data_IF_976122224499
#
_entry.id   IF_976122224499
#
_cell.length_a   1.000
_cell.length_b   1.000
_cell.length_c   1.000
_cell.angle_alpha   90.00
_cell.angle_beta   90.00
_cell.angle_gamma   90.00
#
_symmetry.space_group_name_H-M   'P 1'
#
loop_
_entity.id
_entity.type
_entity.pdbx_description
1 polymer ?
#
# COMPACT_ATOMS: atom_id res chain seq x y z
N UNK A 1 59.58 24.80 -21.55
CA UNK A 1 58.75 23.52 -20.37
C UNK A 1 58.19 24.32 -19.20
N UNK A 2 56.93 24.86 -19.42
CA UNK A 2 56.25 25.78 -17.94
C UNK A 2 56.55 24.35 -17.16
N UNK A 3 57.20 24.26 -16.15
CA UNK A 3 57.15 23.33 -15.18
C UNK A 3 55.83 23.79 -14.24
N UNK A 4 55.00 22.77 -14.42
CA UNK A 4 53.38 22.53 -13.87
C UNK A 4 53.59 23.09 -12.17
N UNK A 5 53.01 23.73 -11.72
CA UNK A 5 52.62 24.22 -10.47
C UNK A 5 52.67 23.02 -9.57
N UNK A 6 53.68 22.89 -8.64
CA UNK A 6 53.18 21.61 -8.31
C UNK A 6 51.53 21.59 -7.54
N UNK A 7 51.00 20.45 -7.02
CA UNK A 7 49.30 21.16 -6.53
C UNK A 7 49.28 21.38 -5.34
N UNK A 8 48.64 22.17 -4.53
CA UNK A 8 48.84 22.41 -3.30
C UNK A 8 48.62 21.14 -2.07
N UNK A 9 48.22 20.16 -2.47
CA UNK A 9 48.02 19.30 -1.76
C UNK A 9 49.40 18.16 -1.59
N UNK A 10 50.33 18.39 -3.28
CA UNK A 10 51.09 17.28 -3.22
C UNK A 10 52.08 18.25 -2.71
N UNK A 11 51.97 19.76 -2.44
CA UNK A 11 53.28 19.97 -1.66
C UNK A 11 53.00 20.41 -0.01
N UNK A 12 51.57 20.42 -0.11
CA UNK A 12 51.85 19.99 1.80
C UNK A 12 52.87 18.47 1.97
N UNK A 13 52.11 17.71 1.42
CA UNK A 13 52.41 15.67 1.88
C UNK A 13 54.15 15.96 1.63
N UNK A 14 54.62 16.47 0.28
CA UNK A 14 55.85 16.31 -0.12
C UNK A 14 56.64 17.27 0.86
N UNK A 15 55.99 18.29 1.80
CA UNK A 15 57.35 19.07 3.21
C UNK A 15 57.01 18.20 3.84
N UNK A 16 55.63 17.70 4.63
CA UNK A 16 55.94 16.72 5.57
C UNK A 16 56.80 15.61 5.07
N UNK A 17 56.78 14.88 4.36
CA UNK A 17 57.66 13.96 4.00
C UNK A 17 59.21 14.63 4.17
N UNK A 18 59.44 15.51 3.57
CA UNK A 18 60.96 16.20 3.28
C UNK A 18 61.38 16.78 4.56
N UNK A 19 60.72 17.34 5.28
CA UNK A 19 61.09 17.64 6.77
C UNK A 19 61.08 16.44 7.75
N UNK A 20 60.17 15.24 7.76
CA UNK A 20 60.24 13.84 7.94
C UNK A 20 60.39 14.16 9.88
N UNK A 21 60.71 14.05 10.67
CA UNK A 21 61.06 14.35 12.40
C UNK A 21 61.52 15.55 12.18
N UNK A 22 61.45 16.18 11.42
CA UNK A 22 61.64 18.00 12.32
C UNK A 22 60.25 18.06 12.11
N UNK A 23 58.98 17.76 11.58
CA UNK A 23 57.69 18.33 11.67
C UNK A 23 57.17 17.55 12.59
N UNK A 24 56.03 17.78 13.04
CA UNK A 24 54.97 17.58 14.11
C UNK A 24 53.33 18.08 13.10
N UNK A 25 52.60 16.72 12.74
CA UNK A 25 50.98 17.35 12.87
C UNK A 25 50.45 16.92 14.24
N UNK A 26 49.75 17.58 14.29
CA UNK A 26 48.96 17.80 16.00
C UNK A 26 47.40 18.73 16.13
N UNK A 27 46.44 17.96 16.05
CA UNK A 27 45.07 18.93 15.92
C UNK A 27 44.46 19.52 14.39
N UNK A 28 45.53 19.51 13.28
CA UNK A 28 44.95 19.86 11.97
C UNK A 28 46.42 21.25 12.13
N UNK A 29 47.20 21.18 13.08
CA UNK A 29 48.79 22.27 12.98
C UNK A 29 49.18 21.45 12.42
N UNK A 30 50.51 21.33 11.59
CA UNK A 30 51.62 21.15 11.04
C UNK A 30 52.43 21.98 11.51
N UNK A 31 53.22 22.18 12.47
CA UNK A 31 54.26 22.56 13.18
C UNK A 31 55.77 22.14 13.26
N UNK A 32 56.93 22.83 12.85
CA UNK A 32 58.58 22.80 12.54
C UNK A 32 58.40 22.64 14.33
N UNK A 33 59.34 21.49 14.48
CA UNK A 33 59.95 21.34 15.97
C UNK A 33 61.37 21.39 16.08
N UNK A 34 62.29 21.48 15.01
CA UNK A 34 63.48 21.75 15.18
C UNK A 34 63.90 22.65 13.67
N UNK A 35 64.71 23.19 13.72
CA UNK A 35 65.75 24.39 13.05
C UNK A 35 65.87 23.34 11.56
N UNK A 36 66.11 23.75 10.83
CA UNK A 36 66.04 22.78 9.38
C UNK A 36 66.77 24.04 8.32
N UNK A 37 68.15 23.15 7.84
CA UNK A 37 68.29 24.07 6.39
C UNK A 37 67.78 23.54 5.28
N UNK A 38 67.16 24.94 4.91
CA UNK A 38 66.08 24.58 3.48
C UNK A 38 67.10 24.45 2.13
N UNK A 39 66.94 22.89 1.74
CA UNK A 39 67.38 22.45 0.70
C UNK A 39 66.44 23.03 -0.94
N UNK A 40 66.96 22.99 -2.42
CA UNK A 40 66.66 23.06 -3.63
C UNK A 40 64.76 22.84 -3.08
N UNK A 41 65.01 21.51 -3.06
CA UNK A 41 63.41 21.01 -2.81
C UNK A 41 62.57 21.30 -1.70
N UNK A 42 62.44 22.05 -0.81
CA UNK A 42 61.97 22.80 0.16
C UNK A 42 62.10 24.33 -0.50
N UNK A 43 62.63 24.67 -0.72
CA UNK A 43 62.01 25.71 -1.45
C UNK A 43 60.84 25.85 -2.45
N UNK A 44 61.03 24.76 -3.42
CA UNK A 44 59.92 24.73 -4.83
C UNK A 44 58.68 24.34 -3.93
N UNK A 45 58.41 23.71 -3.00
CA UNK A 45 57.02 23.31 -2.14
C UNK A 45 56.33 24.67 -0.99
N UNK A 46 57.42 25.15 -0.53
CA UNK A 46 57.57 26.13 0.33
C UNK A 46 57.04 27.50 0.11
N UNK A 47 57.73 27.65 -1.74
CA UNK A 47 57.18 29.00 -1.85
C UNK A 47 55.64 28.32 -2.41
N UNK A 48 55.15 27.52 -2.63
CA UNK A 48 54.35 27.11 -3.44
C UNK A 48 52.94 27.13 -2.39
N UNK A 49 52.93 26.78 -1.28
CA UNK A 49 52.53 26.76 0.18
C UNK A 49 52.44 28.18 0.41
N UNK A 50 53.26 28.97 0.48
CA UNK A 50 54.04 30.77 0.92
C UNK A 50 52.82 31.41 -0.54
N UNK A 51 52.46 30.74 -1.38
CA UNK A 51 51.44 31.75 -2.71
C UNK A 51 50.39 31.88 -1.76
N UNK A 52 49.90 30.40 -1.59
CA UNK A 52 48.56 30.17 -1.00
C UNK A 52 48.09 30.14 0.25
N UNK A 53 49.25 30.47 0.67
CA UNK A 53 48.83 30.94 2.35
C UNK A 53 47.31 31.13 3.14
N UNK A 54 46.45 32.03 2.35
CA UNK A 54 45.43 32.47 2.20
C UNK A 54 44.36 30.97 2.44
N UNK A 55 44.72 29.98 1.96
CA UNK A 55 43.41 28.83 2.17
C UNK A 55 44.10 27.94 3.66
N UNK A 56 44.71 28.48 3.83
CA UNK A 56 44.89 27.91 5.30
C UNK A 56 44.01 29.07 6.55
N UNK A 57 43.79 28.41 7.37
CA UNK A 57 43.04 28.89 8.89
C UNK A 57 44.14 29.71 9.30
N UNK A 58 45.70 29.89 9.55
CA UNK A 58 46.73 30.32 10.21
C UNK A 58 47.79 29.77 9.14
N UNK A 59 48.71 30.51 8.74
CA UNK A 59 49.93 30.21 8.28
C UNK A 59 50.96 31.30 8.98
N UNK A 60 52.17 30.87 9.18
CA UNK A 60 52.98 31.40 10.27
C UNK A 60 54.57 30.74 9.35
N UNK A 61 55.67 31.64 8.77
CA UNK A 61 56.84 31.18 8.71
C UNK A 61 57.82 32.34 9.06
N UNK A 62 58.82 31.62 9.87
CA UNK A 62 59.84 32.41 9.91
C UNK A 62 61.38 31.64 9.77
N UNK A 63 62.24 32.39 8.33
CA UNK A 63 63.35 32.39 8.35
C UNK A 63 64.17 33.36 8.95
N UNK A 64 65.69 32.42 9.30
CA UNK A 64 66.62 33.01 10.10
C UNK A 64 65.98 34.38 10.99
N UNK A 65 65.18 34.07 12.02
CA UNK A 65 64.47 34.26 13.02
C UNK A 65 64.14 35.24 12.72
N UNK A 66 63.13 35.88 11.58
CA UNK A 66 62.25 36.88 11.02
C UNK A 66 61.16 36.21 9.96
N UNK A 67 60.56 37.31 10.08
CA UNK A 67 58.70 36.64 9.68
C UNK A 67 59.24 36.92 8.01
N UNK A 68 59.26 35.78 7.35
CA UNK A 68 59.72 35.17 6.03
C UNK A 68 58.95 36.25 5.02
N UNK A 69 59.62 36.90 4.07
CA UNK A 69 59.05 37.13 3.00
C UNK A 69 59.27 36.35 1.53
N UNK A 70 58.55 36.15 0.19
CA UNK A 70 58.93 35.54 -0.61
C UNK A 70 60.03 35.29 -1.02
N UNK A 71 61.08 36.26 -0.71
CA UNK A 71 62.63 36.25 -1.21
C UNK A 71 63.50 35.95 -0.28
N UNK A 72 62.89 35.63 0.83
CA UNK A 72 63.41 35.12 2.05
C UNK A 72 63.91 33.47 2.05
N UNK A 73 62.83 32.96 1.02
CA UNK A 73 62.86 31.43 0.89
C UNK A 73 63.60 31.07 -0.18
N UNK A 74 64.98 30.75 0.15
CA UNK A 74 66.35 30.20 -0.70
C UNK A 74 67.12 29.49 -0.30
N UNK A 75 67.59 28.86 -0.64
CA UNK A 75 68.47 27.65 -0.43
C UNK A 75 69.73 28.10 0.70
N UNK A 76 69.84 27.15 1.89
CA UNK A 76 70.53 27.31 2.74
C UNK A 76 70.59 28.02 3.75
N UNK A 77 69.43 28.83 3.65
CA UNK A 77 69.10 30.08 5.00
C UNK A 77 68.44 28.52 6.05
N UNK A 78 67.98 28.97 6.89
CA UNK A 78 67.51 28.40 8.34
C UNK A 78 66.06 28.34 8.64
N UNK A 79 65.48 27.66 8.65
CA UNK A 79 63.69 27.88 9.02
C UNK A 79 63.86 27.64 10.59
N UNK A 80 63.45 28.54 11.09
CA UNK A 80 63.31 28.16 12.64
C UNK A 80 61.62 28.19 12.74
N UNK A 81 60.85 28.30 12.31
CA UNK A 81 59.29 27.96 12.82
C UNK A 81 58.86 28.19 11.23
N UNK A 82 57.97 26.46 10.94
CA UNK A 82 56.50 26.92 10.34
C UNK A 82 55.43 26.47 10.54
N UNK A 83 54.41 27.25 11.10
CA UNK A 83 52.96 26.24 11.36
C UNK A 83 52.01 26.75 10.22
N UNK A 84 51.18 25.94 10.20
CA UNK A 84 50.37 25.74 9.63
C UNK A 84 49.14 24.96 9.73
N UNK A 85 48.12 26.09 10.14
CA UNK A 85 46.77 25.29 10.72
C UNK A 85 45.61 25.00 9.58
N UNK A 86 45.80 23.99 9.20
CA UNK A 86 44.11 23.59 8.57
C UNK A 86 42.77 23.76 8.92
N UNK A 87 42.41 24.46 8.04
CA UNK A 87 40.75 24.42 8.65
C UNK A 87 39.86 22.82 8.40
N UNK A 88 39.96 22.39 9.64
CA UNK A 88 39.37 21.30 9.75
C UNK A 88 37.96 20.87 9.83
N UNK A 89 36.98 21.61 9.37
CA UNK A 89 35.67 21.85 9.98
C UNK A 89 35.06 22.67 8.67
N UNK A 90 35.37 23.43 7.93
CA UNK A 90 35.42 24.23 6.74
C UNK A 90 35.84 24.55 5.22
N UNK A 91 35.57 23.14 4.98
CA UNK A 91 35.63 22.95 3.46
C UNK A 91 36.72 23.24 2.81
N UNK A 92 37.78 23.47 3.44
CA UNK A 92 39.35 22.84 2.41
C UNK A 92 39.11 21.46 1.65
N UNK A 93 40.02 22.32 0.40
CA UNK A 93 40.17 21.07 -0.40
C UNK A 93 41.16 19.30 -0.04
N UNK A 94 41.86 19.83 0.65
CA UNK A 94 42.40 18.83 1.59
C UNK A 94 42.87 19.03 2.85
N UNK A 95 42.69 18.00 3.50
CA UNK A 95 42.72 18.18 5.26
C UNK A 95 44.34 16.78 5.60
N UNK A 96 44.76 16.91 6.83
CA UNK A 96 45.67 15.75 7.19
C UNK A 96 45.11 15.15 8.42
N UNK A 97 45.24 13.90 8.88
CA UNK A 97 44.71 13.36 9.93
C UNK A 97 45.65 12.01 10.65
N UNK A 98 45.66 12.00 11.95
CA UNK A 98 46.82 10.42 12.15
C UNK A 98 46.63 9.38 11.59
N UNK A 99 45.51 8.96 11.19
CA UNK A 99 44.68 7.74 10.85
C UNK A 99 43.37 7.56 10.84
N UNK A 100 42.60 6.65 10.36
CA UNK A 100 41.41 6.24 10.29
C UNK A 100 40.31 6.63 11.48
N UNK A 101 40.73 6.47 12.69
CA UNK A 101 40.37 6.91 13.60
C UNK A 101 40.00 8.17 14.08
N UNK A 102 41.26 9.02 13.95
CA UNK A 102 41.56 10.62 14.15
C UNK A 102 40.31 11.27 12.99
N UNK A 103 40.49 10.65 11.85
CA UNK A 103 39.46 11.44 10.67
C UNK A 103 38.09 10.91 11.21
N UNK A 104 37.81 10.08 11.71
CA UNK A 104 36.59 9.66 11.50
C UNK A 104 35.93 10.51 13.21
N UNK A 105 36.78 10.42 14.35
CA UNK A 105 36.12 11.02 15.24
C UNK A 105 36.15 12.36 15.41
N UNK A 106 36.86 13.38 14.52
CA UNK A 106 36.96 14.86 14.14
C UNK A 106 36.03 15.13 13.41
N UNK A 107 35.62 14.39 12.27
CA UNK A 107 34.57 14.62 11.08
C UNK A 107 32.94 13.86 11.86
N UNK A 108 33.07 13.24 12.69
CA UNK A 108 31.76 12.51 12.78
C UNK A 108 30.70 13.12 13.31
N UNK A 109 30.29 14.19 13.57
CA UNK A 109 29.07 15.34 14.10
C UNK A 109 29.12 15.62 12.44
N UNK A 110 30.34 16.00 12.33
CA UNK A 110 30.12 16.71 10.19
C UNK A 110 29.53 15.62 9.50
N UNK A 111 29.81 14.41 9.56
CA UNK A 111 29.49 13.39 8.25
C UNK A 111 27.93 12.77 9.03
N UNK A 112 27.64 12.71 10.72
CA UNK A 112 25.87 12.81 10.47
C UNK A 112 24.83 13.83 10.25
N UNK A 113 25.66 14.94 9.98
CA UNK A 113 24.66 15.99 9.60
C UNK A 113 24.75 15.92 7.91
N UNK A 114 25.48 14.55 7.18
CA UNK A 114 25.04 15.01 5.83
C UNK A 114 25.81 15.57 4.80
N UNK A 115 26.74 15.68 5.25
CA UNK A 115 27.84 16.65 4.89
C UNK A 115 29.17 15.80 4.49
N UNK A 116 30.07 16.11 3.56
CA UNK A 116 30.66 15.16 2.42
C UNK A 116 31.93 15.16 3.11
N UNK A 117 33.16 14.65 3.08
CA UNK A 117 34.12 14.08 3.28
C UNK A 117 34.99 14.85 2.55
N UNK A 118 36.15 15.59 2.91
CA UNK A 118 36.97 16.13 2.09
C UNK A 118 37.50 15.87 0.66
N UNK A 119 37.45 16.39 -0.48
CA UNK A 119 37.85 16.05 -1.93
C UNK A 119 39.32 15.33 -1.54
N UNK A 120 40.28 15.62 -0.62
CA UNK A 120 41.70 15.22 -0.66
C UNK A 120 41.87 14.85 0.82
N UNK A 121 42.51 14.13 1.42
CA UNK A 121 42.98 13.71 2.40
C UNK A 121 44.04 12.55 2.74
N UNK A 122 45.12 12.79 3.65
CA UNK A 122 46.36 12.22 4.45
C UNK A 122 46.27 11.72 5.50
N UNK A 123 46.86 10.43 5.89
CA UNK A 123 47.03 9.82 7.04
C UNK A 123 48.56 9.80 7.17
N UNK A 124 48.92 10.57 7.90
CA UNK A 124 50.64 10.73 8.53
C UNK A 124 51.39 9.44 9.17
N UNK A 125 50.35 8.40 9.84
CA UNK A 125 50.73 6.95 10.48
C UNK A 125 51.02 6.55 9.60
N UNK A 126 50.03 6.01 8.45
CA UNK A 126 49.99 5.03 7.40
C UNK A 126 50.57 5.30 6.44
N UNK A 127 51.11 6.64 5.86
CA UNK A 127 51.69 7.24 4.33
C UNK A 127 49.81 6.68 3.56
N UNK A 128 49.09 7.30 4.12
CA UNK A 128 47.64 7.33 2.89
C UNK A 128 47.60 8.21 2.41
N UNK A 129 46.75 8.01 1.42
CA UNK A 129 46.24 9.16 0.11
C UNK A 129 45.44 8.83 -0.08
N UNK A 130 44.07 9.72 -0.30
CA UNK A 130 43.00 9.47 -0.76
C UNK A 130 42.70 9.64 -2.05
N UNK A 131 43.58 10.01 -3.02
CA UNK A 131 43.47 10.24 -4.35
C UNK A 131 44.72 8.86 -5.09
N UNK A 132 44.94 8.30 -4.13
CA UNK A 132 45.68 6.74 -4.64
C UNK A 132 44.90 5.92 -5.40
N UNK A 133 45.31 4.74 -5.88
CA UNK A 133 44.20 3.55 -6.39
C UNK A 133 43.60 2.87 -5.28
N UNK A 134 44.15 3.05 -3.65
CA UNK A 134 43.68 1.99 -3.20
C UNK A 134 42.35 2.81 -1.73
N UNK A 135 41.38 2.07 -2.05
CA UNK A 135 40.06 2.73 -1.30
C UNK A 135 39.84 1.50 -0.07
N UNK A 136 39.80 2.97 1.19
CA UNK A 136 39.16 1.92 2.65
C UNK A 136 38.55 1.43 2.72
N UNK A 137 38.52 0.00 3.34
CA UNK A 137 36.89 -1.04 3.49
C UNK A 137 35.81 -0.16 4.25
N UNK A 138 36.85 1.06 5.22
CA UNK A 138 35.73 1.90 5.97
C UNK A 138 35.17 2.89 5.34
N UNK A 139 35.73 3.22 3.98
CA UNK A 139 34.89 4.19 3.30
C UNK A 139 33.78 4.00 3.11
N UNK A 140 34.37 2.64 2.26
CA UNK A 140 33.03 2.01 1.46
C UNK A 140 31.46 1.57 2.59
N UNK A 141 32.03 1.23 3.74
CA UNK A 141 30.85 1.29 5.11
C UNK A 141 30.34 2.73 5.19
N UNK A 142 31.29 3.40 5.32
CA UNK A 142 30.72 5.21 5.45
C UNK A 142 29.62 5.15 4.77
N UNK A 143 29.73 5.06 3.40
CA UNK A 143 28.64 5.29 2.47
C UNK A 143 27.47 4.91 2.33
N UNK A 144 27.54 3.49 2.94
CA UNK A 144 26.11 2.70 3.25
C UNK A 144 25.73 3.06 4.83
N UNK A 145 26.51 3.36 5.78
CA UNK A 145 26.10 4.14 7.09
C UNK A 145 25.40 5.43 6.97
N UNK A 146 25.92 6.41 6.03
CA UNK A 146 25.52 8.05 5.56
C UNK A 146 23.89 7.42 4.48
N UNK A 147 23.62 6.89 4.28
CA UNK A 147 22.87 6.62 2.85
C UNK A 147 22.01 6.02 4.24
N UNK A 148 21.97 4.97 4.64
CA UNK A 148 21.14 4.32 6.03
C UNK A 148 20.48 6.08 6.79
N UNK A 149 21.54 6.76 7.16
CA UNK A 149 21.24 7.78 8.13
C UNK A 149 20.58 8.97 7.53
N UNK A 150 20.76 9.20 6.25
CA UNK A 150 20.21 10.12 5.46
C UNK A 150 18.25 9.66 5.31
N UNK A 151 18.32 8.01 4.80
CA UNK A 151 17.28 7.28 5.10
C UNK A 151 16.21 7.17 6.24
N UNK A 152 16.98 6.76 7.14
CA UNK A 152 16.15 7.27 8.80
C UNK A 152 15.66 8.51 8.74
N UNK A 153 16.41 9.71 8.77
CA UNK A 153 16.07 10.92 8.66
C UNK A 153 14.62 11.60 8.29
N UNK A 154 14.90 10.88 7.28
CA UNK A 154 13.63 11.24 5.66
C UNK A 154 12.17 10.50 6.21
N UNK A 155 12.76 9.82 6.96
CA UNK A 155 11.16 8.83 7.71
C UNK A 155 10.89 9.08 8.99
N UNK A 156 11.82 9.64 9.61
CA UNK A 156 11.64 9.86 10.89
C UNK A 156 10.44 11.36 11.22
N UNK A 157 9.65 11.11 11.88
CA UNK A 157 8.84 12.16 12.34
C UNK A 157 9.05 13.63 12.89
N UNK A 158 10.44 13.48 13.63
CA UNK A 158 10.87 14.83 14.50
C UNK A 158 12.48 13.90 14.07
N UNK A 159 13.29 15.27 13.53
CA UNK A 159 14.79 15.10 13.79
C UNK A 159 15.29 16.41 14.27
N UNK A 160 16.24 16.13 15.13
CA UNK A 160 16.84 17.08 16.20
C UNK A 160 17.91 16.94 16.18
N UNK A 161 18.44 17.75 15.49
CA UNK A 161 20.08 18.22 15.18
C UNK A 161 20.86 18.75 16.67
N UNK A 162 21.66 18.61 16.83
CA UNK A 162 22.60 18.72 17.71
C UNK A 162 23.78 19.09 17.65
N UNK A 163 24.91 19.91 18.23
CA UNK A 163 26.53 19.87 18.19
C UNK A 163 26.92 18.82 17.86
N UNK A 164 26.45 17.58 18.51
CA UNK A 164 27.18 16.61 18.38
C UNK A 164 26.88 15.03 17.49
N UNK A 165 25.67 15.25 16.74
CA UNK A 165 25.55 14.47 15.91
C UNK A 165 23.45 14.29 15.60
N UNK A 166 22.56 13.67 15.47
CA UNK A 166 21.28 13.74 14.96
C UNK A 166 20.17 12.91 15.97
N UNK A 167 19.53 13.26 16.45
CA UNK A 167 18.67 12.32 17.44
C UNK A 167 16.97 12.32 16.59
N UNK A 168 16.28 11.69 16.33
CA UNK A 168 15.59 10.99 15.42
C UNK A 168 14.48 10.66 16.22
N UNK A 169 13.33 11.00 15.88
CA UNK A 169 12.13 10.36 17.10
C UNK A 169 11.43 9.50 15.75
N UNK A 170 10.85 8.19 16.28
CA UNK A 170 9.24 8.11 15.90
C UNK A 170 8.07 7.79 16.78
N UNK A 171 7.05 8.40 16.66
CA UNK A 171 5.81 7.90 17.43
C UNK A 171 4.82 6.68 16.24
N UNK A 172 5.21 5.72 16.58
CA UNK A 172 4.43 4.87 16.01
C UNK A 172 3.69 3.92 16.97
N UNK A 173 2.70 3.78 17.39
CA UNK A 173 1.56 2.28 18.01
C UNK A 173 2.42 1.03 17.78
N UNK A 174 3.59 0.29 18.71
CA UNK A 174 3.52 -0.80 18.36
C UNK A 174 2.40 -1.75 18.78
N UNK A 175 3.00 -2.86 17.94
CA UNK A 175 1.66 -3.95 18.38
C UNK A 175 1.58 -4.20 20.13
N UNK A 176 2.00 -4.25 20.83
CA UNK A 176 1.80 -4.42 22.25
C UNK A 176 1.75 -3.36 22.79
N UNK A 177 1.75 -1.88 22.58
CA UNK A 177 1.27 -0.91 22.62
C UNK A 177 0.11 -0.34 23.05
N UNK A 178 -0.23 0.02 24.09
CA UNK A 178 -1.57 0.78 24.36
C UNK A 178 -1.81 2.24 23.42
N UNK A 179 -0.69 2.62 23.60
CA UNK A 179 -0.59 4.31 22.97
C UNK A 179 0.85 4.60 22.28
N UNK A 180 0.90 5.39 21.83
CA UNK A 180 1.94 5.53 21.01
C UNK A 180 2.69 6.27 21.42
N UNK A 181 4.48 5.38 21.83
CA UNK A 181 5.53 5.77 22.38
C UNK A 181 6.29 6.32 21.45
N UNK A 182 7.41 7.80 22.05
CA UNK A 182 8.66 7.81 20.87
C UNK A 182 9.48 6.79 21.09
N UNK A 183 10.07 6.20 19.90
CA UNK A 183 11.53 5.63 19.68
C UNK A 183 12.14 6.76 19.63
N UNK A 184 13.37 7.05 20.19
CA UNK A 184 14.82 8.03 20.33
C UNK A 184 15.57 7.20 19.94
N UNK A 185 16.40 7.64 18.53
CA UNK A 185 17.77 7.02 18.25
C UNK A 185 18.92 8.07 18.16
N UNK A 186 19.49 8.63 18.80
CA UNK A 186 20.37 8.88 18.95
C UNK A 186 22.31 8.93 18.15
N UNK A 187 22.46 9.52 17.01
CA UNK A 187 23.32 9.00 16.52
C UNK A 187 24.73 10.10 16.59
N UNK A 188 25.72 10.06 17.57
CA UNK A 188 26.35 10.63 17.98
C UNK A 188 27.58 10.84 17.78
N UNK A 189 28.61 9.12 17.07
CA UNK A 189 29.65 8.24 16.93
C UNK A 189 29.77 7.47 15.81
N UNK A 190 30.28 8.38 14.66
CA UNK A 190 30.31 6.99 13.48
C UNK A 190 31.20 6.37 13.54
N UNK A 191 32.20 6.81 14.46
CA UNK A 191 33.74 5.26 15.06
C UNK A 191 33.25 4.10 15.59
N UNK A 192 31.79 4.58 16.47
CA UNK A 192 31.27 3.13 16.92
C UNK A 192 30.50 2.49 15.62
N UNK A 193 29.71 2.94 14.49
CA UNK A 193 28.79 2.46 14.09
C UNK A 193 29.85 1.48 12.85
N UNK A 194 30.90 2.35 12.78
CA UNK A 194 32.26 1.47 11.52
C UNK A 194 33.22 0.52 12.14
N UNK A 195 32.84 -0.20 13.11
CA UNK A 195 33.31 -1.30 14.28
C UNK A 195 32.39 -2.07 14.00
N UNK A 196 30.87 -2.27 13.33
CA UNK A 196 30.10 -3.07 12.91
C UNK A 196 30.29 -3.93 11.77
N UNK A 197 30.47 -5.29 11.67
CA UNK A 197 31.33 -6.02 10.37
C UNK A 197 30.99 -6.03 9.14
N UNK A 198 29.13 -6.04 9.77
CA UNK A 198 28.85 -6.23 8.41
C UNK A 198 27.07 -4.87 8.10
N UNK A 199 26.97 -4.36 7.13
CA UNK A 199 25.95 -3.56 7.10
C UNK A 199 24.76 -3.43 6.17
N UNK A 200 24.05 -3.70 6.03
CA UNK A 200 23.04 -4.70 5.07
C UNK A 200 22.76 -3.07 4.32
N UNK A 201 22.57 -3.18 2.91
CA UNK A 201 22.09 -2.15 1.93
C UNK A 201 20.89 -1.58 2.05
N UNK A 202 20.64 -0.31 1.69
CA UNK A 202 19.57 0.60 2.31
C UNK A 202 18.72 0.79 0.78
N UNK A 203 19.41 0.00 -0.27
CA UNK A 203 18.77 0.64 -1.37
C UNK A 203 17.69 -0.24 -1.66
N UNK A 204 17.51 -1.49 -1.82
CA UNK A 204 15.55 -2.26 -2.03
C UNK A 204 15.01 -1.31 -1.08
N UNK A 205 14.93 -1.13 -0.05
CA UNK A 205 13.68 -0.80 0.72
C UNK A 205 13.77 0.84 0.57
N UNK A 206 14.90 1.49 -0.16
CA UNK A 206 14.77 3.16 -0.07
C UNK A 206 13.83 3.29 -1.49
N UNK A 207 14.01 2.24 -2.20
CA UNK A 207 13.37 2.44 -3.73
C UNK A 207 11.91 2.08 -3.51
N UNK A 208 11.35 0.75 -2.97
CA UNK A 208 10.42 0.67 -2.78
C UNK A 208 9.14 1.43 -1.84
N UNK A 209 10.28 2.36 -0.64
CA UNK A 209 9.68 3.32 0.03
C UNK A 209 9.40 4.71 -0.68
N UNK A 210 10.22 4.77 -1.41
CA UNK A 210 10.38 5.89 -3.06
C UNK A 210 8.92 6.26 -3.71
N UNK A 211 8.49 7.76 -3.70
CA UNK A 211 7.85 8.07 -4.20
C UNK A 211 7.87 7.81 -6.21
N UNK A 212 7.40 6.80 -6.53
CA UNK A 212 6.96 6.71 -8.13
C UNK A 212 6.60 7.67 -8.76
N UNK A 213 7.01 7.67 -10.09
CA UNK A 213 7.07 8.90 -10.72
C UNK A 213 5.52 9.01 -11.15
N UNK A 214 4.22 8.38 -10.51
CA UNK A 214 3.35 7.95 -10.92
C UNK A 214 2.03 8.56 -9.60
N UNK A 215 2.50 9.11 -8.56
CA UNK A 215 2.27 9.51 -7.47
C UNK A 215 1.27 8.04 -6.97
N UNK A 216 1.56 6.85 -6.56
CA UNK A 216 1.00 5.79 -5.30
C UNK A 216 -0.08 6.70 -4.12
N UNK A 217 -0.75 6.46 -4.46
CA UNK A 217 -1.47 6.72 -3.44
C UNK A 217 -0.90 6.05 -1.64
N UNK A 218 0.18 4.77 -1.85
CA UNK A 218 0.11 4.20 -0.79
C UNK A 218 1.16 4.83 -0.20
N UNK A 219 2.07 5.43 -0.68
CA UNK A 219 3.57 6.17 0.00
C UNK A 219 3.32 6.19 1.38
N UNK A 220 2.84 6.75 1.61
CA UNK A 220 2.66 6.98 3.38
C UNK A 220 2.14 6.21 4.10
N UNK A 221 1.63 4.83 3.62
CA UNK A 221 1.37 3.79 4.02
C UNK A 221 2.44 2.65 4.12
N UNK A 222 3.04 2.34 3.25
CA UNK A 222 4.36 2.08 3.10
C UNK A 222 5.71 2.73 4.11
N UNK A 223 5.75 4.19 4.33
CA UNK A 223 6.94 4.35 5.40
C UNK A 223 5.91 3.96 6.63
N UNK A 224 5.01 3.92 7.11
CA UNK A 224 4.29 3.47 8.58
C UNK A 224 5.01 2.34 8.76
N UNK A 225 4.66 1.04 7.42
CA UNK A 225 4.68 -0.20 7.54
C UNK A 225 6.67 0.00 8.08
N UNK A 226 7.70 0.73 7.31
CA UNK A 226 8.81 0.99 7.70
C UNK A 226 8.86 1.37 9.50
N UNK A 227 8.31 2.45 9.88
CA UNK A 227 7.88 2.69 11.27
C UNK A 227 8.27 1.49 11.99
N UNK A 228 6.93 1.04 11.88
CA UNK A 228 6.14 0.08 12.88
C UNK A 228 7.29 -0.71 12.62
N UNK A 229 7.79 -1.71 11.96
CA UNK A 229 8.54 -2.69 11.86
C UNK A 229 9.82 -2.00 12.78
N UNK A 230 10.14 -0.90 12.18
CA UNK A 230 11.80 -0.54 13.06
C UNK A 230 11.62 -0.37 14.70
N UNK A 231 10.44 0.25 14.91
CA UNK A 231 9.68 0.59 16.41
C UNK A 231 9.53 -0.96 17.09
N UNK A 232 8.74 -1.96 16.43
CA UNK A 232 8.40 -2.88 16.96
C UNK A 232 9.73 -3.83 17.46
N UNK A 233 10.65 -3.85 16.11
CA UNK A 233 11.90 -4.87 15.85
C UNK A 233 13.13 -4.16 16.77
N UNK A 234 13.15 -2.87 17.29
CA UNK A 234 14.26 -2.20 17.80
C UNK A 234 13.66 -2.57 19.17
N UNK A 235 12.27 -2.53 19.99
CA UNK A 235 11.81 -2.48 21.20
C UNK A 235 12.28 -3.87 21.86
N UNK A 236 11.71 -5.18 20.76
CA UNK A 236 12.02 -6.72 21.27
C UNK A 236 13.82 -6.70 21.21
N UNK A 237 14.38 -6.22 20.39
CA UNK A 237 15.72 -6.38 20.38
C UNK A 237 16.29 -6.11 21.61
N UNK A 238 15.77 -4.56 22.18
CA UNK A 238 16.47 -3.78 23.01
C UNK A 238 15.60 -4.41 24.52
N UNK A 239 14.67 -4.95 24.50
CA UNK A 239 13.82 -5.81 25.74
C UNK A 239 15.40 -7.12 25.84
N UNK A 240 15.64 -8.04 24.84
CA UNK A 240 16.22 -9.05 24.89
C UNK A 240 17.89 -8.80 24.84
N UNK A 241 18.21 -7.54 24.97
CA UNK A 241 20.03 -7.32 25.09
C UNK A 241 20.10 -7.03 26.27
N UNK A 242 21.04 -7.46 26.76
CA UNK A 242 21.73 -7.85 28.20
C UNK A 242 23.25 -6.82 28.15
N UNK A 243 23.29 -6.21 26.99
CA UNK A 243 24.39 -5.33 27.11
C UNK A 243 24.39 -4.00 27.11
N UNK A 244 25.35 -3.50 27.52
CA UNK A 244 25.11 -1.64 27.50
C UNK A 244 25.25 -1.11 26.40
N UNK A 245 24.74 -1.91 24.93
CA UNK A 245 24.91 -1.13 23.83
C UNK A 245 23.41 0.14 23.69
N UNK A 246 24.12 1.03 23.09
CA UNK A 246 23.16 2.19 22.30
C UNK A 246 22.40 1.68 21.80
N UNK A 247 20.95 1.77 21.60
CA UNK A 247 20.16 1.74 20.72
C UNK A 247 20.55 1.80 19.62
N UNK A 248 21.22 2.93 18.72
CA UNK A 248 22.05 3.21 17.48
C UNK A 248 22.74 1.75 16.76
N UNK A 249 23.50 1.76 18.25
CA UNK A 249 24.40 0.22 18.01
C UNK A 249 23.94 -0.91 17.85
N UNK A 250 22.60 -1.27 18.31
CA UNK A 250 21.46 -2.38 18.02
C UNK A 250 20.74 -2.31 17.64
N UNK A 251 20.24 -1.25 16.83
CA UNK A 251 19.76 -1.03 15.48
C UNK A 251 20.88 -1.30 14.03
N UNK A 252 21.96 -0.91 14.08
CA UNK A 252 22.54 -1.07 13.42
C UNK A 252 24.04 -2.21 12.74
N UNK A 253 23.41 -2.99 13.93
CA UNK A 253 23.82 -4.29 14.10
C UNK A 253 22.72 -5.17 13.54
N UNK A 254 21.35 -4.90 13.18
CA UNK A 254 20.36 -5.39 13.15
C UNK A 254 19.35 -5.21 12.16
N UNK A 255 19.82 -4.35 11.12
CA UNK A 255 19.25 -3.70 9.93
C UNK A 255 18.49 -4.85 9.31
N UNK A 256 18.78 -6.13 8.89
CA UNK A 256 18.23 -7.31 8.29
C UNK A 256 17.12 -7.37 9.27
N UNK A 257 17.04 -7.66 10.37
CA UNK A 257 15.70 -7.64 11.17
C UNK A 257 14.77 -6.66 10.72
N UNK A 258 15.26 -5.69 10.73
CA UNK A 258 14.31 -4.41 10.41
C UNK A 258 13.78 -4.50 8.70
N UNK A 259 14.67 -5.09 8.06
CA UNK A 259 14.14 -5.13 6.77
C UNK A 259 13.46 -6.35 6.78
N UNK A 260 13.54 -7.49 7.31
CA UNK A 260 12.45 -8.62 7.12
C UNK A 260 11.28 -8.11 7.62
N UNK A 261 11.32 -7.52 9.36
CA UNK A 261 10.28 -7.55 9.51
C UNK A 261 8.87 -6.39 8.71
N UNK A 262 9.69 -5.25 8.42
CA UNK A 262 9.33 -4.36 6.95
C UNK A 262 8.55 -5.56 5.81
N UNK A 263 8.97 -6.42 5.37
CA UNK A 263 8.21 -7.10 4.20
C UNK A 263 7.33 -7.82 4.78
N UNK A 264 7.27 -8.52 5.94
CA UNK A 264 6.41 -9.34 6.30
C UNK A 264 5.15 -8.33 6.70
N UNK A 265 5.20 -7.31 7.35
CA UNK A 265 4.32 -6.32 7.79
C UNK A 265 3.47 -5.37 6.20
N UNK A 266 4.59 -5.96 5.52
CA UNK A 266 4.09 -4.84 4.19
C UNK A 266 3.21 -6.28 3.21
N UNK A 267 3.64 -7.36 3.28
CA UNK A 267 2.99 -8.35 2.78
C UNK A 267 1.36 -8.74 3.53
N UNK A 268 1.84 -8.65 4.63
CA UNK A 268 0.23 -8.66 5.51
C UNK A 268 -0.51 -7.62 4.79
N UNK A 269 -0.38 -6.61 4.89
CA UNK A 269 -0.86 -5.03 4.29
C UNK A 269 -1.54 -5.77 3.02
N UNK A 270 -0.91 -6.15 2.06
CA UNK A 270 -1.08 -6.22 0.62
C UNK A 270 -2.24 -7.16 0.32
N UNK A 271 -2.39 -9.05 1.76
CA UNK A 271 -3.14 -9.18 1.67
C UNK A 271 -4.63 -9.28 2.19
N UNK A 272 -4.53 -8.62 3.12
CA UNK A 272 -5.24 -7.97 3.72
C UNK A 272 -6.48 -6.98 3.02
N UNK A 273 -5.24 -6.17 2.10
CA UNK A 273 -5.89 -5.43 1.41
C UNK A 273 -6.51 -6.31 -0.20
N UNK A 274 -6.21 -7.30 -0.19
CA UNK A 274 -6.74 -7.98 -1.22
C UNK A 274 -8.03 -8.78 -0.57
N UNK A 275 -7.64 -8.98 0.89
CA UNK A 275 -8.95 -9.55 1.51
C UNK A 275 -10.05 -8.49 1.09
N UNK A 276 -10.00 -7.47 1.42
CA UNK A 276 -10.89 -6.26 1.51
C UNK A 276 -11.31 -5.73 0.37
N UNK A 277 -10.89 -5.90 -0.83
CA UNK A 277 -11.40 -6.19 -2.15
C UNK A 277 -11.89 -6.80 -2.18
N UNK A 278 -11.53 -8.04 -2.13
CA UNK A 278 -12.76 -9.25 -2.36
C UNK A 278 -13.82 -9.26 -2.09
N UNK A 279 -13.87 -9.16 -0.65
CA UNK A 279 -14.91 -8.85 0.14
C UNK A 279 -16.19 -8.02 -0.50
N UNK A 280 -15.55 -6.46 -0.87
CA UNK A 280 -16.35 -5.59 -1.51
C UNK A 280 -16.87 -6.18 -2.62
N UNK A 281 -15.92 -6.77 -3.51
CA UNK A 281 -16.56 -8.08 -4.70
C UNK A 281 -17.69 -8.68 -4.42
N UNK A 282 -17.09 -9.46 -3.22
CA UNK A 282 -18.97 -10.70 -3.07
C UNK A 282 -19.88 -9.99 -2.44
N UNK A 283 -19.93 -8.89 -1.85
CA UNK A 283 -20.77 -7.76 -1.40
C UNK A 283 -21.59 -7.06 -2.49
N UNK A 284 -20.81 -6.53 -3.42
CA UNK A 284 -21.44 -5.91 -4.64
C UNK A 284 -22.32 -7.06 -5.21
N UNK A 285 -21.73 -7.87 -5.49
CA UNK A 285 -22.45 -8.97 -6.42
C UNK A 285 -23.73 -9.65 -5.78
N UNK A 286 -23.17 -9.96 -4.19
CA UNK A 286 -24.36 -10.57 -3.39
C UNK A 286 -25.78 -9.60 -3.72
N UNK A 287 -25.50 -8.21 -3.78
CA UNK A 287 -26.18 -6.70 -3.76
C UNK A 287 -27.27 -6.89 -5.10
N UNK A 288 -26.03 -7.02 -5.69
CA UNK A 288 -26.88 -7.14 -7.32
C UNK A 288 -28.16 -8.45 -7.75
N UNK A 289 -27.61 -9.10 -6.78
CA UNK A 289 -28.47 -10.44 -7.30
C UNK A 289 -29.58 -10.45 -6.52
N UNK A 290 -29.59 -9.78 -5.21
CA UNK A 290 -30.61 -9.68 -4.12
C UNK A 290 -31.68 -8.69 -4.79
N UNK A 291 -30.78 -7.51 -5.55
CA UNK A 291 -31.71 -6.27 -6.57
C UNK A 291 -32.53 -7.63 -7.68
N UNK A 292 -31.80 -8.17 -8.64
CA UNK A 292 -32.48 -9.44 -9.50
C UNK A 292 -33.61 -9.70 -8.92
N UNK A 293 -33.49 -10.34 -7.92
CA UNK A 293 -34.63 -11.76 -7.52
C UNK A 293 -35.72 -10.69 -7.12
N UNK A 294 -34.85 -9.09 -6.63
CA UNK A 294 -36.48 -8.48 -5.82
C UNK A 294 -37.36 -8.17 -7.69
N UNK A 295 -36.46 -7.42 -8.59
CA UNK A 295 -36.92 -6.25 -8.88
C UNK A 295 -37.97 -8.02 -10.10
N UNK A 296 -37.81 -9.35 -10.21
CA UNK A 296 -38.71 -10.44 -10.52
C UNK A 296 -40.19 -10.38 -9.86
N UNK A 297 -39.93 -9.94 -8.66
CA UNK A 297 -41.21 -10.02 -7.63
C UNK A 297 -42.09 -8.81 -8.08
N UNK A 298 -41.47 -7.60 -8.40
CA UNK A 298 -42.26 -6.69 -8.16
C UNK A 298 -42.32 -6.40 -9.22
N UNK A 299 -42.12 -7.29 -10.62
CA UNK A 299 -42.64 -7.63 -12.11
C UNK A 299 -44.13 -8.09 -11.75
N UNK A 300 -44.35 -9.38 -10.72
CA UNK A 300 -45.52 -9.95 -10.82
C UNK A 300 -46.28 -9.11 -10.16
N UNK A 301 -46.01 -8.61 -9.12
CA UNK A 301 -46.86 -7.79 -8.10
C UNK A 301 -47.65 -6.14 -9.09
N UNK A 302 -46.84 -5.89 -10.11
CA UNK A 302 -47.66 -5.20 -10.42
C UNK A 302 -48.58 -5.90 -12.01
N UNK A 303 -48.33 -6.60 -12.18
CA UNK A 303 -49.16 -7.73 -12.85
C UNK A 303 -50.50 -7.89 -11.89
N UNK A 304 -50.27 -8.28 -11.08
CA UNK A 304 -51.26 -8.87 -9.63
C UNK A 304 -52.36 -7.84 -9.87
N UNK A 305 -51.84 -6.35 -9.25
CA UNK A 305 -52.64 -5.14 -9.51
C UNK A 305 -53.55 -5.60 -10.63
N UNK A 306 -53.66 -6.00 -11.43
CA UNK A 306 -54.33 -5.76 -12.45
C UNK A 306 -56.08 -6.98 -12.09
N UNK A 307 -55.42 -7.98 -11.25
CA UNK A 307 -56.72 -8.81 -10.62
C UNK A 307 -58.19 -8.20 -10.07
N UNK A 308 -57.34 -6.84 -9.27
CA UNK A 308 -58.85 -6.45 -8.77
C UNK A 308 -59.23 -5.42 -9.85
N UNK A 309 -58.61 -4.92 -10.58
CA UNK A 309 -59.38 -4.39 -11.73
C UNK A 309 -60.32 -4.98 -13.02
N UNK A 310 -59.95 -6.28 -12.73
CA UNK A 310 -60.73 -7.11 -13.43
C UNK A 310 -61.67 -7.37 -12.89
N UNK A 311 -61.80 -7.86 -11.47
CA UNK A 311 -62.89 -8.11 -10.25
C UNK A 311 -64.19 -7.16 -10.67
N UNK A 312 -63.32 -6.00 -10.57
CA UNK A 312 -64.66 -4.57 -10.43
C UNK A 312 -65.31 -4.22 -11.97
N UNK A 313 -64.69 -4.60 -12.56
CA UNK A 313 -65.26 -5.06 -14.63
C UNK A 313 -66.38 -5.66 -14.25
N UNK A 314 -65.95 -6.74 -13.94
CA UNK A 314 -66.81 -8.16 -13.89
C UNK A 314 -67.90 -7.78 -13.02
N UNK A 315 -67.85 -6.60 -11.48
CA UNK A 315 -68.85 -6.44 -10.85
C UNK A 315 -69.90 -5.48 -11.80
N UNK A 316 -69.18 -4.85 -12.93
CA UNK A 316 -70.32 -3.37 -13.51
C UNK A 316 -71.18 -4.62 -14.51
N UNK A 317 -70.07 -5.31 -14.41
CA UNK A 317 -71.35 -6.39 -16.10
C UNK A 317 -72.39 -7.25 -15.32
N UNK A 318 -72.32 -7.08 -14.47
CA UNK A 318 -73.83 -7.54 -13.71
C UNK A 318 -75.19 -6.72 -14.02
N UNK A 319 -74.90 -5.58 -14.77
CA UNK A 319 -76.19 -4.33 -15.09
C UNK A 319 -76.38 -4.48 -16.57
N UNK A 320 -75.35 -5.35 -17.47
CA UNK A 320 -75.84 -5.18 -18.71
C UNK A 320 -76.90 -6.23 -18.90
N UNK A 321 -77.86 -6.65 -19.95
CA UNK A 321 -78.71 -7.03 -20.48
C UNK A 321 -78.82 -7.73 -21.99
N UNK A 322 -77.50 -7.51 -22.31
CA UNK A 322 -77.36 -7.99 -23.81
C UNK A 322 -76.29 -9.30 -23.84
N UNK A 323 -76.74 -10.69 -24.13
CA UNK A 323 -76.13 -11.97 -24.03
C UNK A 323 -74.53 -11.94 -24.98
N UNK A 324 -74.36 -11.19 -26.04
CA UNK A 324 -73.31 -10.76 -27.12
C UNK A 324 -72.56 -9.81 -25.71
N UNK A 325 -72.97 -8.85 -25.42
CA UNK A 325 -71.72 -7.99 -24.31
C UNK A 325 -71.16 -8.52 -23.28
N UNK A 326 -72.06 -9.22 -22.96
CA UNK A 326 -71.79 -10.84 -21.85
C UNK A 326 -70.61 -11.56 -22.73
N UNK A 327 -70.91 -12.19 -23.18
CA UNK A 327 -69.54 -13.27 -23.82
C UNK A 327 -68.59 -12.63 -24.44
N UNK A 328 -68.91 -11.33 -24.91
CA UNK A 328 -67.34 -10.18 -25.31
C UNK A 328 -66.42 -10.38 -24.24
N UNK A 329 -67.08 -9.59 -23.33
CA UNK A 329 -66.35 -9.61 -21.93
C UNK A 329 -65.61 -10.87 -21.11
N UNK A 330 -66.37 -11.78 -21.09
CA UNK A 330 -65.96 -12.51 -20.69
C UNK A 330 -64.51 -13.46 -21.56
N UNK A 331 -64.41 -13.58 -22.68
CA UNK A 331 -63.54 -13.62 -23.73
C UNK A 331 -62.85 -13.08 -23.73
N UNK A 332 -62.67 -11.74 -23.24
CA UNK A 332 -61.58 -10.50 -22.54
C UNK A 332 -60.92 -10.97 -21.62
N UNK A 333 -61.81 -11.06 -20.08
CA UNK A 333 -61.36 -12.06 -19.16
C UNK A 333 -60.25 -13.37 -19.19
N UNK A 334 -60.88 -14.35 -19.92
CA UNK A 334 -59.82 -15.51 -20.56
C UNK A 334 -58.74 -14.95 -21.06
N UNK A 335 -58.51 -14.37 -22.08
CA UNK A 335 -57.40 -13.85 -22.65
C UNK A 335 -56.82 -12.99 -21.82
N UNK A 336 -57.14 -12.41 -21.00
CA UNK A 336 -56.30 -11.75 -19.75
C UNK A 336 -55.37 -12.92 -19.00
N UNK A 337 -56.58 -13.20 -18.32
CA UNK A 337 -55.60 -14.42 -17.60
C UNK A 337 -54.70 -15.52 -18.39
N UNK A 338 -55.57 -15.96 -19.59
CA UNK A 338 -54.06 -16.78 -20.50
C UNK A 338 -52.62 -15.84 -20.77
N UNK A 339 -52.65 -14.93 -20.92
CA UNK A 339 -51.47 -13.84 -20.53
C UNK A 339 -50.96 -13.59 -19.38
N UNK A 340 -51.79 -13.63 -18.54
CA UNK A 340 -51.37 -13.17 -17.13
C UNK A 340 -50.32 -14.22 -16.80
N UNK A 341 -51.12 -15.70 -16.69
CA UNK A 341 -50.20 -16.87 -16.89
C UNK A 341 -49.25 -17.57 -17.70
N UNK A 342 -48.75 -16.93 -18.50
CA UNK A 342 -48.17 -17.38 -19.70
C UNK A 342 -46.88 -16.64 -19.15
N UNK A 343 -47.23 -14.94 -18.51
CA UNK A 343 -46.08 -14.09 -17.89
C UNK A 343 -45.64 -14.38 -16.57
N UNK A 344 -46.36 -15.16 -16.11
CA UNK A 344 -46.03 -15.83 -14.69
C UNK A 344 -44.93 -16.95 -14.91
N UNK A 345 -45.43 -17.12 -16.20
CA UNK A 345 -44.07 -18.92 -16.06
C UNK A 345 -43.28 -18.97 -16.84
N UNK A 346 -43.33 -17.06 -17.58
CA UNK A 346 -41.68 -16.88 -17.78
C UNK A 346 -40.55 -15.84 -16.99
N UNK A 347 -41.40 -15.44 -16.04
CA UNK A 347 -40.54 -14.87 -14.67
C UNK A 347 -40.67 -15.97 -14.05
N UNK A 348 -41.06 -17.21 -14.06
CA UNK A 348 -40.43 -18.40 -12.55
C UNK A 348 -39.16 -18.98 -13.69
N UNK A 349 -39.11 -18.80 -15.22
CA UNK A 349 -37.96 -19.19 -16.13
C UNK A 349 -36.71 -18.46 -15.54
N UNK A 350 -37.28 -16.96 -15.54
CA UNK A 350 -36.57 -15.79 -15.61
C UNK A 350 -35.78 -15.85 -13.79
N UNK A 351 -36.35 -16.11 -12.79
CA UNK A 351 -36.10 -16.63 -11.65
C UNK A 351 -34.68 -18.11 -11.87
N UNK A 352 -35.28 -19.20 -12.07
CA UNK A 352 -34.52 -20.29 -12.21
C UNK A 352 -33.12 -19.55 -12.83
N UNK A 353 -33.17 -19.06 -13.68
CA UNK A 353 -31.96 -18.73 -14.65
C UNK A 353 -31.13 -17.95 -13.89
N UNK A 354 -31.90 -16.87 -12.94
CA UNK A 354 -31.26 -15.81 -11.84
C UNK A 354 -30.05 -16.66 -10.43
N UNK A 355 -31.28 -18.01 -9.87
CA UNK A 355 -30.41 -19.04 -9.57
C UNK A 355 -29.30 -19.61 -9.83
N UNK A 356 -29.49 -19.91 -10.87
CA UNK A 356 -28.14 -21.10 -12.12
C UNK A 356 -27.25 -20.04 -11.72
N UNK A 357 -26.93 -18.82 -12.61
CA UNK A 357 -25.82 -17.70 -12.64
C UNK A 357 -25.41 -17.41 -11.55
N UNK A 358 -26.30 -17.22 -10.32
CA UNK A 358 -26.11 -16.80 -8.83
C UNK A 358 -25.05 -18.23 -8.35
N UNK A 359 -25.50 -19.12 -8.47
CA UNK A 359 -24.83 -20.15 -8.10
C UNK A 359 -23.31 -20.19 -9.14
N UNK A 360 -23.39 -19.83 -10.06
CA UNK A 360 -22.09 -20.59 -11.18
C UNK A 360 -20.75 -19.02 -10.44
N UNK A 361 -21.48 -18.01 -10.84
CA UNK A 361 -20.72 -16.81 -10.48
C UNK A 361 -20.07 -17.11 -8.78
N UNK A 362 -20.85 -17.39 -7.69
CA UNK A 362 -20.28 -17.91 -6.54
C UNK A 362 -19.65 -18.71 -6.38
N UNK A 363 -19.33 -19.71 -6.93
CA UNK A 363 -19.08 -21.19 -6.97
C UNK A 363 -17.21 -20.55 -7.58
N UNK A 364 -17.50 -19.54 -8.31
CA UNK A 364 -15.87 -19.31 -8.99
C UNK A 364 -14.91 -17.85 -8.07
N UNK A 365 -16.29 -17.07 -6.97
CA UNK A 365 -15.50 -16.23 -6.09
C UNK A 365 -15.38 -17.59 -5.15
N UNK A 366 -15.46 -18.61 -4.61
CA UNK A 366 -15.63 -19.61 -3.87
C UNK A 366 -13.97 -19.74 -4.05
N UNK A 367 -13.94 -20.48 -5.36
CA UNK A 367 -13.19 -21.27 -5.81
C UNK A 367 -11.58 -20.30 -5.66
N UNK A 368 -11.91 -18.89 -6.29
CA UNK A 368 -11.03 -17.59 -6.33
C UNK A 368 -10.33 -17.23 -4.51
N UNK A 369 -11.22 -17.38 -3.81
CA UNK A 369 -10.97 -16.99 -2.02
C UNK A 369 -10.13 -18.50 -1.92
N UNK A 370 -10.55 -19.93 -2.47
CA UNK A 370 -9.43 -21.28 -1.58
C UNK A 370 -8.00 -20.92 -2.20
N UNK A 371 -8.13 -20.62 -3.48
CA UNK A 371 -6.85 -20.38 -4.26
C UNK A 371 -5.95 -19.39 -4.00
N UNK A 372 -6.36 -18.56 -3.71
CA UNK A 372 -5.39 -17.01 -3.32
C UNK A 372 -5.24 -16.39 -2.52
N UNK A 373 -6.47 -16.51 -1.54
CA UNK A 373 -6.77 -16.01 0.04
C UNK A 373 -6.66 -16.65 1.39
N UNK A 374 -6.95 -18.08 1.04
CA UNK A 374 -7.04 -19.44 2.50
C UNK A 374 -7.69 -18.58 3.55
N UNK A 375 -8.63 -17.60 3.38
CA UNK A 375 -9.51 -17.16 4.53
C UNK A 375 -10.61 -17.50 4.89
N UNK A 376 -10.75 -18.44 5.89
CA UNK A 376 -12.06 -19.31 6.62
C UNK A 376 -13.16 -18.23 6.61
N UNK A 377 -12.67 -17.17 7.64
CA UNK A 377 -13.89 -16.59 7.89
C UNK A 377 -14.60 -15.92 6.74
N UNK A 378 -13.90 -15.39 5.51
CA UNK A 378 -14.36 -15.14 3.93
C UNK A 378 -14.85 -16.16 3.55
N UNK A 379 -14.97 -17.13 3.84
CA UNK A 379 -15.80 -18.65 2.92
C UNK A 379 -17.01 -18.63 3.65
N UNK A 380 -16.97 -18.13 5.11
CA UNK A 380 -18.04 -18.67 5.61
C UNK A 380 -18.98 -17.26 5.29
N UNK A 381 -18.54 -16.13 5.63
CA UNK A 381 -19.69 -14.69 4.77
C UNK A 381 -20.14 -15.16 3.80
N UNK A 382 -19.25 -15.86 2.15
CA UNK A 382 -19.65 -16.02 1.27
C UNK A 382 -20.63 -16.97 1.16
N UNK A 383 -20.54 -18.30 1.76
CA UNK A 383 -21.48 -19.36 2.09
C UNK A 383 -23.16 -18.79 3.01
N UNK A 384 -22.97 -17.69 3.55
CA UNK A 384 -23.96 -17.08 4.23
C UNK A 384 -24.51 -16.04 2.72
N UNK A 385 -24.06 -15.50 2.40
CA UNK A 385 -24.82 -14.52 1.60
C UNK A 385 -25.60 -15.56 0.22
N UNK A 386 -24.69 -16.59 -0.29
CA UNK A 386 -24.89 -17.66 -1.21
C UNK A 386 -26.86 -18.11 -0.28
N UNK A 387 -26.33 -18.67 1.00
CA UNK A 387 -27.30 -18.76 1.62
C UNK A 387 -28.61 -17.75 1.49
N UNK A 388 -28.77 -16.91 1.84
CA UNK A 388 -29.77 -15.73 2.02
C UNK A 388 -30.07 -15.54 0.82
N UNK A 389 -29.60 -15.81 -0.32
CA UNK A 389 -29.98 -15.56 -2.02
C UNK A 389 -30.58 -16.65 -2.33
N UNK A 390 -30.15 -17.80 -1.64
CA UNK A 390 -31.66 -18.76 -1.92
C UNK A 390 -32.46 -19.42 -1.29
N UNK A 391 -32.07 -18.46 0.41
CA UNK A 391 -33.24 -18.45 0.59
C UNK A 391 -34.92 -17.32 0.39
N UNK A 392 -34.32 -16.44 -0.19
CA UNK A 392 -34.90 -15.40 -0.91
C UNK A 392 -35.26 -15.89 -1.95
N UNK A 393 -34.81 -16.62 -2.96
CA UNK A 393 -35.21 -17.47 -4.60
C UNK A 393 -36.59 -18.49 -3.95
N UNK A 394 -36.18 -19.14 -2.68
CA UNK A 394 -37.20 -20.04 -2.41
C UNK A 394 -38.33 -19.29 -1.90
N UNK A 395 -38.03 -18.75 -1.18
CA UNK A 395 -39.62 -17.93 -0.90
C UNK A 395 -40.49 -17.38 -1.82
N UNK A 396 -39.73 -16.35 -2.66
CA UNK A 396 -40.37 -15.94 -4.06
C UNK A 396 -40.91 -17.24 -4.60
N UNK A 397 -40.45 -18.00 -5.12
CA UNK A 397 -40.92 -19.04 -5.90
C UNK A 397 -42.11 -19.75 -5.28
N UNK A 398 -42.16 -20.03 -4.16
CA UNK A 398 -43.29 -20.18 -3.06
C UNK A 398 -44.44 -19.29 -3.11
N UNK A 399 -44.28 -17.80 -3.31
CA UNK A 399 -45.50 -16.60 -3.35
C UNK A 399 -45.90 -16.53 -5.11
N UNK A 400 -44.76 -16.90 -5.73
CA UNK A 400 -44.91 -17.29 -7.16
C UNK A 400 -46.10 -18.35 -7.48
N UNK A 401 -46.11 -19.58 -6.84
CA UNK A 401 -47.00 -20.38 -7.37
C UNK A 401 -48.57 -19.84 -6.28
N UNK A 402 -48.53 -19.52 -5.60
CA UNK A 402 -49.59 -18.66 -5.16
C UNK A 402 -50.44 -18.05 -6.10
N UNK A 403 -49.88 -17.31 -6.55
CA UNK A 403 -49.92 -16.18 -7.53
C UNK A 403 -50.63 -16.63 -8.82
N UNK A 404 -50.07 -17.66 -9.58
CA UNK A 404 -50.52 -18.40 -10.51
C UNK A 404 -51.95 -19.06 -10.05
N UNK A 405 -51.77 -19.70 -9.24
CA UNK A 405 -53.30 -20.04 -8.74
C UNK A 405 -54.23 -18.85 -8.73
N UNK A 406 -54.05 -17.84 -8.72
CA UNK A 406 -55.20 -16.67 -7.99
C UNK A 406 -54.89 -15.81 -9.23
N UNK A 407 -54.69 -16.15 -10.37
CA UNK A 407 -54.44 -15.72 -11.32
C UNK A 407 -55.88 -16.11 -11.89
N UNK A 408 -56.43 -17.23 -12.02
CA UNK A 408 -57.82 -17.99 -12.21
C UNK A 408 -58.72 -17.60 -11.93
N UNK A 409 -58.69 -16.84 -10.76
CA UNK A 409 -59.87 -16.57 -9.87
C UNK A 409 -61.00 -15.81 -10.52
N UNK A 410 -60.46 -14.71 -11.07
CA UNK A 410 -61.84 -13.96 -12.20
C UNK A 410 -62.18 -14.35 -13.23
N UNK A 411 -61.12 -15.39 -14.18
CA UNK A 411 -62.33 -16.69 -14.71
C UNK A 411 -62.93 -17.53 -14.31
N UNK A 412 -62.97 -18.11 -12.77
CA UNK A 412 -63.67 -18.87 -12.52
C UNK A 412 -65.17 -18.28 -11.84
N UNK A 413 -64.53 -16.94 -11.37
CA UNK A 413 -65.62 -15.73 -10.97
C UNK A 413 -66.79 -15.80 -11.88
N UNK A 414 -66.46 -15.31 -13.03
CA UNK A 414 -66.95 -14.66 -14.35
C UNK A 414 -67.30 -15.95 -14.60
N UNK A 415 -66.72 -17.37 -14.88
CA UNK A 415 -68.04 -18.29 -15.35
C UNK A 415 -69.06 -18.91 -14.61
N UNK A 416 -68.67 -18.64 -13.43
CA UNK A 416 -69.72 -18.98 -12.21
C UNK A 416 -70.98 -17.83 -12.49
N UNK A 417 -70.93 -16.68 -12.85
CA UNK A 417 -71.60 -15.72 -13.01
C UNK A 417 -72.10 -15.81 -14.33
N UNK A 418 -72.05 -16.29 -15.25
CA UNK A 418 -72.60 -17.03 -16.72
C UNK A 418 -73.33 -17.97 -16.01
N UNK A 419 -72.66 -19.25 -15.20
CA UNK A 419 -74.07 -20.28 -15.29
C UNK A 419 -74.90 -19.45 -14.23
N UNK A 420 -74.91 -18.94 -13.81
CA UNK A 420 -76.09 -17.96 -13.34
C UNK A 420 -77.15 -17.56 -13.77
N UNK A 421 -76.78 -16.48 -14.38
CA UNK A 421 -77.18 -15.43 -14.90
C UNK A 421 -77.96 -15.90 -16.17
N UNK A 422 -77.33 -16.50 -17.14
CA UNK A 422 -77.99 -17.15 -18.35
C UNK A 422 -78.47 -18.77 -17.99
N UNK A 423 -78.11 -19.25 -17.44
CA UNK A 423 -78.96 -21.02 -16.98
C UNK A 423 -79.60 -21.61 -17.91
N UNK A 424 -80.94 -20.44 -17.93
CA UNK A 424 -82.33 -20.54 -18.95
C UNK A 424 -81.75 -20.10 -20.76
N UNK A 425 -80.98 -19.53 -20.97
CA UNK A 425 -80.12 -19.19 -22.45
C UNK A 425 -79.40 -20.46 -22.80
N UNK A 426 -78.62 -20.71 -21.96
CA UNK A 426 -77.32 -22.51 -21.97
C UNK A 426 -78.55 -23.32 -21.73
N UNK A 427 -79.45 -23.56 -21.44
CA UNK A 427 -80.29 -24.54 -22.04
C UNK A 427 -81.14 -24.55 -23.17
N UNK A 428 -81.27 -22.91 -23.76
CA UNK A 428 -81.60 -23.19 -25.36
C UNK A 428 -80.81 -23.48 -25.83
N UNK A 429 -79.29 -22.97 -25.68
CA UNK A 429 -78.24 -22.86 -26.79
C UNK A 429 -77.44 -24.74 -26.35
N UNK A 430 -77.44 -25.35 -25.87
CA UNK A 430 -77.38 -26.51 -25.85
C UNK A 430 -78.33 -27.81 -25.86
N UNK A 431 -79.52 -27.13 -25.98
CA UNK A 431 -80.92 -27.94 -26.98
C UNK A 431 -80.70 -27.98 -28.43
N UNK A 432 -80.04 -26.48 -28.18
CA UNK A 432 -80.02 -26.21 -30.20
C UNK A 432 -79.07 -27.06 -30.81
N UNK A 433 -77.65 -26.37 -29.88
CA UNK A 433 -76.24 -27.34 -30.88
C UNK A 433 -76.44 -29.01 -30.69
N UNK A 434 -76.86 -29.78 -29.66
CA UNK A 434 -77.40 -31.45 -29.39
C UNK A 434 -77.31 -32.49 -30.69
N UNK A 435 -77.28 -31.61 -31.76
CA UNK A 435 -77.34 -32.40 -32.81
C UNK A 435 -75.87 -32.72 -33.90
N UNK A 436 -74.98 -32.26 -33.38
CA UNK A 436 -74.19 -31.84 -34.09
C UNK A 436 -72.55 -32.78 -33.49
N UNK A 437 -72.77 -33.48 -32.37
CA UNK A 437 -71.33 -34.02 -31.30
C UNK A 437 -71.68 -35.37 -31.05
N UNK A 438 -70.69 -36.07 -31.16
CA UNK A 438 -70.33 -37.15 -31.09
C UNK A 438 -70.88 -37.72 -29.65
N UNK A 439 -71.42 -38.76 -29.30
CA UNK A 439 -72.15 -39.21 -27.48
C UNK A 439 -70.97 -39.27 -26.75
N UNK A 440 -69.30 -39.67 -26.55
CA UNK A 440 -68.68 -39.79 -25.46
C UNK A 440 -68.03 -38.57 -25.24
N UNK A 441 -68.09 -37.59 -25.59
CA UNK A 441 -67.87 -35.95 -25.20
C UNK A 441 -68.82 -35.62 -24.17
N UNK A 442 -69.95 -35.61 -24.24
CA UNK A 442 -71.60 -35.61 -23.79
C UNK A 442 -71.58 -36.68 -22.41
N UNK A 443 -71.08 -37.04 -22.22
CA UNK A 443 -71.11 -37.63 -20.49
C UNK A 443 -70.40 -37.02 -19.66
N UNK A 444 -69.10 -36.65 -20.22
CA UNK A 444 -68.26 -36.00 -19.70
C UNK A 444 -68.58 -34.51 -19.19
N UNK A 445 -69.28 -33.97 -20.35
CA UNK A 445 -69.32 -32.52 -19.80
C UNK A 445 -70.81 -32.09 -18.98
N UNK A 446 -71.55 -33.69 -19.03
CA UNK A 446 -72.97 -33.26 -17.97
C UNK A 446 -72.49 -33.94 -16.66
N UNK A 447 -71.47 -34.92 -16.74
CA UNK A 447 -70.62 -34.84 -15.11
C UNK A 447 -70.03 -33.85 -14.98
N UNK A 448 -69.24 -33.14 -15.23
CA UNK A 448 -68.88 -31.33 -15.02
C UNK A 448 -70.21 -30.93 -14.46
N UNK A 449 -71.12 -30.87 -15.64
CA UNK A 449 -71.96 -29.53 -14.97
C UNK A 449 -73.39 -30.21 -14.03
N UNK A 450 -73.27 -31.37 -13.58
CA UNK A 450 -73.54 -31.92 -12.59
C UNK A 450 -73.00 -32.02 -11.47
N UNK A 451 -71.24 -32.06 -11.47
CA UNK A 451 -70.77 -32.28 -10.28
C UNK A 451 -70.69 -30.21 -9.35
N UNK A 452 -70.56 -29.27 -10.62
CA UNK A 452 -70.83 -28.03 -10.21
C UNK A 452 -72.33 -27.51 -9.72
N UNK A 453 -73.49 -28.28 -10.66
CA UNK A 453 -74.43 -27.54 -9.75
C UNK A 453 -74.82 -28.57 -8.56
N UNK A 454 -73.54 -29.27 -8.47
CA UNK A 454 -73.53 -30.20 -6.42
C UNK A 454 -73.09 -29.53 -5.66
N UNK A 455 -72.16 -28.54 -5.86
CA UNK A 455 -71.16 -28.15 -5.57
C UNK A 455 -71.67 -26.75 -5.07
N UNK A 456 -72.83 -26.56 -5.95
CA UNK A 456 -73.79 -24.90 -5.48
C UNK A 456 -74.62 -25.05 -4.35
N UNK A 457 -75.27 -26.41 -4.77
CA UNK A 457 -76.53 -26.66 -3.61
C UNK A 457 -76.21 -26.91 -2.23
N UNK A 458 -74.89 -27.44 -1.92
CA UNK A 458 -74.72 -27.47 -0.23
C UNK A 458 -73.57 -26.37 0.73
#
# INVERSE_FOLDING_TARGET
MIAQQPDLFNSCISLYKLFGANIHFENGKLDLTTEVNLTDEHIVHLTNLFNNRRQFRSFALEIDWCEASINDIVAGRECNALKVEFELYAGNSFSFYKNEHDLFSKLSSFLIQGKKLPERYYFTDDDYRSDGDTVLPAIIKLKELMEWIKFLTAISDIDKHTNTGVTLYFFIKGEDDKYAKPLEISICNISELLKIEDISTVEDISKLISKDEHGNLHHQDRQSFFKLALVDTLKKLVANDTTEKSNTEILFTHLDKVKSAYYEHYEVFIHNFAIGEFQQQVEEKGFDYAEKVSSVLNDIQIRLYAIPIVLVSLGALSKVDNAYSYFFVISGVVITALFNYWMINDQILRLKQIEKSCSFTFDKLKNQCAEKLESKAMMSNLDDIVNNIKIRITDRNTKIKYYKALCWAPTLIALILLVVKESASIEKLFSFNLNIISQPVMDTLKILYLIVRLLLIN
#
